data_IF_960069898689
#
_entry.id   IF_960069898689
#
_cell.length_a   1.000
_cell.length_b   1.000
_cell.length_c   1.000
_cell.angle_alpha   90.00
_cell.angle_beta   90.00
_cell.angle_gamma   90.00
#
_symmetry.space_group_name_H-M   'P 1'
#
loop_
_entity.id
_entity.type
_entity.pdbx_description
1 polymer ?
#
# COMPACT_ATOMS: atom_id res chain seq x y z
N UNK A 1 -12.39 51.19 17.31
CA UNK A 1 -11.69 50.27 17.80
C UNK A 1 -11.83 49.26 18.22
N UNK A 2 -13.58 48.62 18.42
CA UNK A 2 -13.42 47.11 19.39
C UNK A 2 -13.64 45.73 18.25
N UNK A 3 -13.79 45.96 16.92
CA UNK A 3 -13.48 44.79 16.05
C UNK A 3 -12.11 44.34 16.31
N UNK A 4 -11.05 45.08 16.12
CA UNK A 4 -9.60 44.45 16.66
C UNK A 4 -9.47 43.52 17.22
N UNK A 5 -9.88 43.34 18.62
CA UNK A 5 -9.79 42.37 19.95
C UNK A 5 -10.14 41.21 19.59
N UNK A 6 -11.10 41.11 18.88
CA UNK A 6 -12.30 39.64 18.55
C UNK A 6 -11.33 38.96 17.88
N UNK A 7 -10.59 39.56 16.44
CA UNK A 7 -9.75 38.86 15.35
C UNK A 7 -8.74 38.71 15.98
N UNK A 8 -7.64 38.88 16.79
CA UNK A 8 -6.34 37.80 17.21
C UNK A 8 -7.16 36.77 18.09
N UNK A 9 -7.84 36.27 18.94
CA UNK A 9 -8.02 34.85 19.25
C UNK A 9 -8.45 34.15 18.34
N UNK A 10 -9.53 34.72 17.44
CA UNK A 10 -9.70 33.56 16.02
C UNK A 10 -8.72 33.46 15.49
N UNK A 11 -7.77 34.60 14.99
CA UNK A 11 -6.82 33.89 13.98
C UNK A 11 -5.77 33.15 14.76
N UNK A 12 -5.67 32.80 15.94
CA UNK A 12 -4.74 31.78 16.92
C UNK A 12 -5.31 30.91 17.46
N UNK A 13 -6.75 30.89 17.27
CA UNK A 13 -7.30 29.71 17.31
C UNK A 13 -7.71 29.07 16.16
N UNK A 14 -7.96 29.88 14.89
CA UNK A 14 -7.76 29.33 13.68
C UNK A 14 -6.44 28.38 13.15
N UNK A 15 -5.15 29.12 13.45
CA UNK A 15 -3.82 28.83 13.47
C UNK A 15 -3.22 27.64 14.48
N UNK A 16 -4.20 27.44 15.25
CA UNK A 16 -3.93 26.40 15.95
C UNK A 16 -4.95 25.20 15.89
N UNK A 17 -5.73 25.05 15.35
CA UNK A 17 -6.71 24.21 14.70
C UNK A 17 -6.22 23.68 13.15
N UNK A 18 -5.39 24.46 12.45
CA UNK A 18 -4.93 24.34 11.29
C UNK A 18 -3.70 23.67 11.56
N UNK A 19 -2.64 23.52 12.45
CA UNK A 19 -1.77 23.02 12.89
C UNK A 19 -2.05 22.04 13.73
N UNK A 20 -2.79 21.50 14.06
CA UNK A 20 -3.47 20.63 15.04
C UNK A 20 -3.77 19.24 14.12
N UNK A 21 -4.58 19.85 12.89
CA UNK A 21 -4.99 19.05 11.65
C UNK A 21 -4.02 18.68 10.87
N UNK A 22 -3.21 19.93 9.89
CA UNK A 22 -2.03 18.98 9.46
C UNK A 22 -0.63 18.32 10.38
N UNK A 23 -0.32 18.59 11.26
CA UNK A 23 0.38 17.89 12.90
C UNK A 23 -0.83 15.92 12.72
N UNK A 24 -1.70 16.28 12.75
CA UNK A 24 -2.30 15.06 13.00
C UNK A 24 -1.96 14.00 11.79
N UNK A 25 -2.29 14.71 10.55
CA UNK A 25 -2.31 13.63 9.17
C UNK A 25 -0.74 13.50 8.93
N UNK A 26 0.37 14.05 9.43
CA UNK A 26 1.46 13.92 9.33
C UNK A 26 2.13 13.00 10.75
N UNK A 27 1.64 12.93 11.64
CA UNK A 27 1.41 12.39 12.73
C UNK A 27 0.93 10.97 12.69
N UNK A 28 -0.33 10.94 12.14
CA UNK A 28 -0.74 10.13 12.22
C UNK A 28 -0.17 8.73 10.93
N UNK A 29 0.08 7.37 11.57
CA UNK A 29 0.27 6.05 10.25
C UNK A 29 -1.28 5.81 9.82
N UNK A 30 -0.74 5.24 8.12
CA UNK A 30 -2.31 4.99 7.11
C UNK A 30 -1.88 3.71 6.91
N UNK A 31 -2.72 3.22 6.32
CA UNK A 31 -2.92 2.01 5.37
C UNK A 31 -2.21 2.15 4.11
N UNK A 32 -2.36 3.25 3.27
CA UNK A 32 -1.74 4.04 2.34
C UNK A 32 0.26 4.04 2.60
N UNK A 33 0.65 4.15 4.03
CA UNK A 33 2.26 4.02 4.04
C UNK A 33 2.40 2.85 4.12
N UNK A 34 1.88 1.86 4.05
CA UNK A 34 2.10 0.42 4.50
C UNK A 34 2.22 0.26 3.19
N UNK A 35 1.24 0.32 1.91
CA UNK A 35 0.80 0.11 1.20
C UNK A 35 2.40 0.42 0.19
N UNK A 36 2.71 1.57 0.46
CA UNK A 36 3.86 2.50 -0.11
C UNK A 36 5.20 1.72 0.07
N UNK A 37 5.27 1.39 1.32
CA UNK A 37 6.80 1.10 1.86
C UNK A 37 7.07 -0.31 1.71
N UNK A 38 5.82 -1.25 1.84
CA UNK A 38 6.03 -2.96 1.46
C UNK A 38 6.19 -2.90 -0.10
N UNK A 39 5.85 -1.85 -1.21
CA UNK A 39 5.73 -2.23 -2.39
C UNK A 39 4.18 -2.84 -2.93
N UNK A 40 3.06 -2.82 -1.91
CA UNK A 40 1.48 -3.53 -2.79
C UNK A 40 0.75 -2.79 -3.00
N UNK A 41 0.08 -3.38 -3.48
CA UNK A 41 -1.25 -2.61 -4.00
C UNK A 41 -2.44 -2.64 -3.38
N UNK A 42 -3.29 -1.44 -3.19
CA UNK A 42 -4.85 -1.88 -2.57
C UNK A 42 -5.87 -2.98 -3.87
N UNK A 43 -6.05 -3.83 -3.19
CA UNK A 43 -6.71 -4.53 -3.47
C UNK A 43 -7.80 -4.05 -4.80
N UNK A 44 -8.68 -2.85 -3.71
CA UNK A 44 -10.00 -2.23 -4.18
C UNK A 44 -10.01 -1.85 -5.50
N UNK A 45 -8.14 -1.99 -6.26
CA UNK A 45 -8.22 -1.38 -7.70
C UNK A 45 -8.69 -2.63 -8.58
N UNK A 46 -8.65 -3.50 -8.04
CA UNK A 46 -8.18 -5.02 -8.69
C UNK A 46 -9.68 -5.83 -7.92
N UNK A 47 -10.58 -6.24 -9.22
CA UNK A 47 -11.45 -7.47 -9.24
C UNK A 47 -11.29 -8.41 -8.74
N UNK A 48 -11.89 -9.38 -8.02
CA UNK A 48 -11.33 -10.69 -7.02
C UNK A 48 -9.96 -11.18 -7.40
N UNK A 49 -9.00 -10.40 -6.80
CA UNK A 49 -7.49 -10.64 -6.52
C UNK A 49 -7.58 -11.86 -6.45
N UNK A 50 -6.41 -12.79 -6.57
CA UNK A 50 -5.99 -14.06 -6.29
C UNK A 50 -4.82 -14.34 -6.60
N UNK A 51 -4.31 -15.13 -6.19
CA UNK A 51 -2.02 -15.53 -6.56
C UNK A 51 -2.90 -16.48 -8.05
N UNK A 52 -2.15 -16.26 -8.51
CA UNK A 52 -1.36 -17.05 -10.06
C UNK A 52 -2.50 -15.92 -11.01
N UNK A 53 -3.08 -15.23 -10.82
CA UNK A 53 -3.93 -14.42 -11.92
C UNK A 53 -3.04 -13.48 -11.76
N UNK A 54 -3.38 -12.86 -13.66
CA UNK A 54 -2.50 -11.93 -14.22
C UNK A 54 -3.19 -10.30 -14.50
N UNK A 55 -2.89 -9.35 -14.03
CA UNK A 55 -3.51 -8.21 -14.56
C UNK A 55 -2.44 -7.47 -15.47
N UNK A 56 -3.48 -6.57 -16.14
CA UNK A 56 -2.25 -5.55 -17.43
C UNK A 56 -2.06 -3.94 -16.29
N UNK A 57 -0.92 -3.76 -16.11
CA UNK A 57 -0.28 -2.16 -15.72
C UNK A 57 -0.49 -1.72 -16.76
N UNK A 58 -1.49 -0.48 -16.88
CA UNK A 58 -0.83 0.36 -17.91
C UNK A 58 -0.30 1.90 -17.59
N UNK A 59 0.69 1.74 -18.19
CA UNK A 59 2.24 2.75 -18.20
C UNK A 59 2.08 4.25 -18.07
N UNK A 60 1.08 4.78 -19.12
CA UNK A 60 0.71 5.91 -19.43
C UNK A 60 0.33 6.65 -18.40
N UNK A 61 -1.28 5.67 -17.89
CA UNK A 61 -2.06 6.29 -16.47
C UNK A 61 -1.25 5.80 -15.04
N UNK A 62 -0.06 5.20 -15.13
CA UNK A 62 0.18 4.13 -14.01
C UNK A 62 -0.87 3.53 -13.62
N UNK A 63 -1.69 2.83 -14.07
CA UNK A 63 -2.99 2.33 -13.44
C UNK A 63 -3.27 0.81 -14.05
N UNK A 64 -3.95 -0.50 -13.19
CA UNK A 64 -4.08 -1.57 -13.35
C UNK A 64 -5.38 -1.56 -13.49
N UNK A 65 -5.43 -2.35 -15.30
CA UNK A 65 -7.00 -2.80 -15.45
C UNK A 65 -7.47 -3.58 -14.05
N UNK A 66 -8.55 -3.52 -13.71
CA UNK A 66 -9.39 -3.91 -12.83
C UNK A 66 -9.57 -4.85 -13.02
N UNK A 67 -10.01 -5.82 -14.36
CA UNK A 67 -9.96 -7.67 -14.23
C UNK A 67 -9.05 -8.05 -14.50
N UNK A 68 -8.76 -9.22 -14.45
CA UNK A 68 -7.80 -9.75 -14.92
C UNK A 68 -7.62 -10.31 -16.19
N UNK A 69 -6.93 -10.63 -16.66
CA UNK A 69 -6.57 -11.11 -18.23
C UNK A 69 -6.62 -12.61 -18.12
N UNK A 70 -6.03 -13.15 -17.16
CA UNK A 70 -5.90 -14.85 -16.81
C UNK A 70 -5.71 -15.53 -15.12
N UNK A 71 -5.95 -16.83 -15.36
CA UNK A 71 -5.41 -17.64 -14.13
C UNK A 71 -4.43 -18.69 -14.98
N UNK A 72 -3.33 -19.34 -13.67
CA UNK A 72 -2.59 -20.25 -13.59
C UNK A 72 -3.61 -21.93 -13.75
N UNK A 73 -3.68 -22.76 -14.50
CA UNK A 73 -4.06 -24.13 -14.74
C UNK A 73 -4.22 -24.65 -13.35
N UNK A 74 -3.36 -24.46 -12.56
CA UNK A 74 -3.24 -25.58 -11.23
C UNK A 74 -2.59 -24.23 -10.44
N UNK A 75 -2.94 -24.12 -9.52
CA UNK A 75 -2.50 -23.18 -8.41
C UNK A 75 -3.02 -24.16 -7.05
N UNK A 76 -2.11 -24.78 -6.60
CA UNK A 76 -1.83 -24.80 -5.34
C UNK A 76 -2.13 -24.01 -4.08
N UNK A 77 -2.85 -23.83 -3.44
CA UNK A 77 -3.43 -22.78 -2.41
C UNK A 77 -3.40 -22.74 -0.64
N UNK A 78 -1.87 -22.23 -0.35
CA UNK A 78 -1.98 -22.35 0.68
C UNK A 78 -2.14 -21.30 1.36
N UNK A 79 -3.58 -21.07 2.51
CA UNK A 79 -3.55 -20.52 2.83
C UNK A 79 -3.09 -20.24 4.58
N UNK A 80 -1.50 -19.44 5.04
CA UNK A 80 -1.37 -19.25 6.00
C UNK A 80 -2.21 -18.87 7.27
N UNK A 81 -2.54 -19.81 8.21
CA UNK A 81 -3.43 -19.87 9.49
C UNK A 81 -3.25 -18.60 10.08
N UNK A 82 -1.23 -18.38 10.00
CA UNK A 82 -0.87 -17.60 11.03
C UNK A 82 -0.78 -15.89 10.55
N UNK A 83 -1.50 -15.08 10.85
CA UNK A 83 -1.82 -13.78 10.78
C UNK A 83 -0.56 -13.08 10.37
N UNK A 84 -0.38 -12.50 9.48
CA UNK A 84 1.27 -11.91 8.84
C UNK A 84 0.86 -10.17 9.77
N UNK A 85 1.29 -9.56 10.56
CA UNK A 85 1.10 -8.22 11.19
C UNK A 85 2.44 -7.24 10.53
N UNK A 86 1.56 -6.29 9.82
CA UNK A 86 2.41 -5.54 9.57
C UNK A 86 2.45 -4.22 10.67
N UNK A 87 3.44 -3.97 10.97
CA UNK A 87 3.45 -2.95 12.40
C UNK A 87 4.15 -2.06 11.82
N UNK A 88 3.32 -0.78 11.37
CA UNK A 88 4.08 0.49 11.07
C UNK A 88 4.17 2.22 12.37
N UNK A 89 5.15 2.57 12.15
CA UNK A 89 4.85 3.33 13.46
C UNK A 89 5.55 4.80 12.91
N UNK A 90 5.24 5.71 13.30
CA UNK A 90 5.38 7.30 12.52
C UNK A 90 6.52 7.86 13.82
N UNK A 91 7.82 7.66 13.22
CA UNK A 91 8.42 8.07 14.61
C UNK A 91 8.72 9.50 15.06
N UNK A 92 8.35 10.51 14.03
CA UNK A 92 8.03 11.96 15.03
C UNK A 92 7.08 11.73 15.95
N UNK A 93 5.24 11.45 15.31
CA UNK A 93 4.37 10.98 16.14
C UNK A 93 4.52 10.37 17.43
N UNK A 94 5.57 9.33 17.83
CA UNK A 94 5.85 8.85 18.58
C UNK A 94 6.83 9.61 19.43
N UNK A 95 7.65 10.28 19.04
CA UNK A 95 8.38 11.57 19.58
C UNK A 95 7.60 12.45 20.36
N UNK A 96 7.11 13.28 19.62
CA UNK A 96 6.01 14.29 19.95
C UNK A 96 4.91 13.60 21.36
N UNK A 97 4.42 12.07 20.70
CA UNK A 97 3.64 11.76 21.70
C UNK A 97 4.41 11.56 23.27
N UNK A 98 5.26 11.02 23.05
CA UNK A 98 6.51 10.42 24.24
C UNK A 98 6.91 11.91 24.74
N UNK A 99 6.79 13.29 24.23
CA UNK A 99 7.54 14.91 24.88
C UNK A 99 5.49 15.21 25.34
N UNK A 100 4.74 15.26 25.03
CA UNK A 100 3.63 15.42 25.37
C UNK A 100 3.27 14.99 26.77
N UNK A 101 3.45 13.52 26.81
CA UNK A 101 3.30 12.64 27.95
C UNK A 101 3.99 13.09 29.11
N UNK A 102 5.70 13.43 28.51
CA UNK A 102 6.58 14.15 29.91
C UNK A 102 6.24 15.11 30.37
N UNK A 103 5.74 16.46 29.37
CA UNK A 103 4.94 17.74 29.92
C UNK A 103 4.06 17.58 30.48
N UNK A 104 2.58 16.58 30.46
CA UNK A 104 1.63 16.19 31.25
C UNK A 104 1.92 15.56 32.31
N UNK A 105 2.94 14.78 32.56
CA UNK A 105 3.21 14.10 33.82
C UNK A 105 4.12 14.88 34.36
N UNK A 106 4.64 15.79 34.01
CA UNK A 106 5.20 16.98 34.97
C UNK A 106 4.62 18.05 35.47
N UNK A 107 3.34 18.47 35.03
CA UNK A 107 2.57 19.27 35.43
C UNK A 107 1.59 18.77 36.96
N UNK A 108 1.96 17.21 36.98
CA UNK A 108 0.82 16.60 37.85
C UNK A 108 -0.39 16.10 37.78
N UNK A 109 -0.88 16.49 35.83
CA UNK A 109 -2.07 15.39 35.54
C UNK A 109 -1.35 13.98 35.40
N UNK A 110 -2.66 13.54 36.87
CA UNK A 110 -2.30 11.62 36.20
C UNK A 110 -2.63 11.26 34.48
N UNK A 111 -1.87 10.37 34.76
CA UNK A 111 -1.72 9.76 33.12
C UNK A 111 -3.63 9.46 32.70
N UNK A 112 -4.31 9.05 33.17
CA UNK A 112 -5.87 8.38 33.68
C UNK A 112 -6.76 9.64 33.19
N UNK A 113 -6.29 10.85 33.68
CA UNK A 113 -7.04 12.32 33.69
C UNK A 113 -6.98 12.98 32.25
N UNK A 114 -5.64 12.51 31.44
CA UNK A 114 -5.12 13.50 30.37
C UNK A 114 -5.12 12.20 29.30
N UNK A 115 -6.84 12.25 28.63
CA UNK A 115 -6.92 11.32 27.56
C UNK A 115 -6.95 12.19 25.89
N UNK A 116 -5.73 12.99 26.04
CA UNK A 116 -5.20 12.46 25.41
C UNK A 116 -4.51 11.21 24.39
N UNK A 117 -5.53 10.93 23.81
CA UNK A 117 -4.96 9.31 23.21
C UNK A 117 -4.51 9.74 22.18
N UNK A 118 -3.49 9.41 21.75
CA UNK A 118 -2.84 9.85 20.31
C UNK A 118 -2.88 8.92 19.80
N UNK A 119 -4.31 8.20 19.44
CA UNK A 119 -4.46 7.70 18.66
C UNK A 119 -3.98 7.34 17.23
N UNK A 120 -3.32 6.60 16.64
CA UNK A 120 -2.02 6.47 15.34
C UNK A 120 -1.17 6.67 15.30
N UNK A 121 -0.17 7.13 16.22
CA UNK A 121 1.18 7.02 16.02
C UNK A 121 2.06 5.59 15.47
N UNK A 122 1.19 4.66 15.95
CA UNK A 122 1.10 3.15 15.40
C UNK A 122 -0.07 2.50 14.82
N UNK A 123 0.41 1.55 13.55
CA UNK A 123 -1.07 1.25 13.01
C UNK A 123 -0.14 -0.50 12.96
N UNK A 124 -1.40 -1.99 13.64
CA UNK A 124 -0.76 -2.74 13.75
C UNK A 124 -2.13 -3.37 12.49
N UNK A 125 -1.70 -4.25 11.19
CA UNK A 125 -2.43 -4.53 10.65
C UNK A 125 -2.64 -6.62 10.50
N UNK A 126 -2.98 -7.14 11.14
CA UNK A 126 -3.35 -8.65 11.30
C UNK A 126 -3.98 -9.19 10.01
N UNK A 127 -3.17 -9.61 8.82
CA UNK A 127 -3.88 -10.16 7.71
C UNK A 127 -3.41 -11.35 7.50
N UNK A 128 -4.32 -12.31 7.38
CA UNK A 128 -4.35 -13.51 6.65
C UNK A 128 -3.41 -13.48 5.26
N UNK A 129 -2.73 -14.63 4.52
CA UNK A 129 -1.83 -14.82 3.52
C UNK A 129 -2.13 -15.79 2.51
N UNK A 130 -2.50 -16.05 1.61
CA UNK A 130 -2.58 -16.73 0.21
C UNK A 130 -0.90 -16.57 -0.68
N UNK A 131 -1.15 -17.70 -0.98
CA UNK A 131 0.53 -17.90 -1.68
C UNK A 131 -0.20 -18.98 -2.34
N UNK A 132 0.47 -18.00 -3.87
CA UNK A 132 0.74 -19.34 -4.99
C UNK A 132 1.74 -18.85 -6.09
N UNK A 133 2.65 -19.94 -6.51
CA UNK A 133 2.72 -19.81 -8.02
C UNK A 133 4.17 -21.18 -7.84
N UNK A 134 3.69 -22.91 -7.86
CA UNK A 134 5.06 -23.23 -8.32
C UNK A 134 5.18 -22.85 -9.57
N UNK A 135 6.93 -22.96 -9.33
CA UNK A 135 7.03 -22.19 -11.20
C UNK A 135 7.14 -23.68 -11.84
N UNK A 136 6.98 -23.04 -13.21
CA UNK A 136 6.28 -23.70 -14.29
C UNK A 136 4.72 -23.98 -14.50
N UNK A 137 3.76 -23.78 -13.54
CA UNK A 137 2.47 -23.49 -14.03
C UNK A 137 1.85 -22.42 -15.35
N UNK A 138 1.49 -23.03 -16.17
CA UNK A 138 0.70 -22.07 -17.57
C UNK A 138 -0.57 -21.30 -17.57
N UNK A 139 -0.40 -20.38 -18.52
CA UNK A 139 -1.96 -19.79 -17.99
C UNK A 139 -2.54 -20.80 -18.91
N UNK A 140 -4.19 -20.45 -17.77
CA UNK A 140 -4.96 -21.17 -18.37
C UNK A 140 -4.83 -21.44 -20.24
N UNK A 141 -5.33 -21.98 -21.27
CA UNK A 141 -5.24 -22.26 -22.16
C UNK A 141 -6.11 -20.80 -23.37
N UNK A 142 -7.58 -20.89 -22.69
CA UNK A 142 -8.84 -20.23 -23.16
C UNK A 142 -8.42 -18.86 -22.88
N UNK A 143 -7.92 -18.26 -22.13
CA UNK A 143 -7.09 -16.95 -21.82
C UNK A 143 -5.78 -16.32 -22.63
N UNK A 144 -4.52 -17.43 -22.25
CA UNK A 144 -3.48 -17.32 -22.55
C UNK A 144 -3.31 -16.25 -23.42
N UNK A 145 -3.62 -16.25 -24.60
CA UNK A 145 -3.54 -15.15 -25.75
C UNK A 145 -3.43 -14.10 -25.38
N UNK A 146 -4.96 -13.36 -24.35
CA UNK A 146 -5.16 -12.08 -24.09
C UNK A 146 -3.70 -11.48 -23.00
N UNK A 147 -3.38 -12.56 -22.28
CA UNK A 147 -1.86 -12.25 -21.69
C UNK A 147 -0.76 -12.00 -22.52
N UNK A 148 -0.35 -12.77 -23.55
CA UNK A 148 0.53 -12.45 -24.67
C UNK A 148 0.51 -10.94 -25.55
N UNK A 149 -1.00 -10.89 -25.64
CA UNK A 149 -1.12 -9.77 -26.64
C UNK A 149 -0.84 -8.42 -25.57
N UNK A 150 -1.12 -8.69 -24.70
CA UNK A 150 -1.01 -7.31 -23.56
C UNK A 150 0.33 -7.37 -22.82
N UNK A 151 0.91 -8.60 -22.73
CA UNK A 151 2.85 -8.26 -22.65
C UNK A 151 3.53 -8.21 -24.01
N UNK A 152 3.05 -7.94 -25.29
CA UNK A 152 3.82 -7.57 -26.46
C UNK A 152 3.23 -5.98 -26.71
N UNK A 153 2.56 -5.45 -25.78
CA UNK A 153 2.01 -4.07 -25.76
C UNK A 153 2.86 -3.30 -25.36
N UNK A 154 3.55 -2.31 -25.94
CA UNK A 154 4.46 -1.16 -25.17
C UNK A 154 4.04 -0.11 -24.32
N UNK A 155 2.78 -0.06 -24.20
CA UNK A 155 1.98 0.93 -23.09
C UNK A 155 2.09 -0.02 -22.12
N UNK A 156 2.04 -1.83 -21.51
CA UNK A 156 1.88 -2.30 -20.82
C UNK A 156 2.21 -3.28 -20.39
N UNK A 157 2.01 -3.63 -19.05
CA UNK A 157 3.32 -4.36 -18.44
C UNK A 157 2.04 -5.52 -17.95
N UNK A 158 2.90 -6.46 -18.02
CA UNK A 158 1.83 -7.51 -17.53
C UNK A 158 2.05 -8.15 -16.23
N UNK A 159 1.39 -7.96 -14.88
CA UNK A 159 1.80 -8.48 -13.55
C UNK A 159 1.08 -10.09 -12.97
N UNK A 160 1.80 -11.07 -12.88
CA UNK A 160 1.34 -11.96 -11.95
C UNK A 160 1.12 -11.86 -9.83
N UNK A 161 -0.01 -11.63 -9.74
CA UNK A 161 -0.11 -11.77 -8.37
C UNK A 161 0.33 -12.53 -7.65
N UNK A 162 1.03 -12.46 -6.90
CA UNK A 162 2.05 -13.64 -6.14
C UNK A 162 1.29 -13.90 -4.70
N UNK A 163 1.23 -13.00 -3.76
CA UNK A 163 0.75 -13.08 -2.61
C UNK A 163 -0.64 -12.05 -2.81
N UNK A 164 -1.53 -12.18 -1.96
CA UNK A 164 -2.99 -11.79 -1.57
C UNK A 164 -3.00 -11.75 -0.28
N UNK A 165 -3.36 -10.41 0.28
CA UNK A 165 -3.50 -10.44 1.50
C UNK A 165 -5.14 -9.99 2.33
N UNK A 166 -5.74 -10.75 2.97
CA UNK A 166 -6.80 -10.53 3.26
C UNK A 166 -7.37 -10.48 4.43
N UNK A 167 -8.40 -9.98 5.34
CA UNK A 167 -9.39 -10.34 6.11
C UNK A 167 -10.96 -11.18 6.34
N UNK A 168 -10.97 -12.32 7.22
CA UNK A 168 -11.67 -12.97 6.92
C UNK A 168 -13.15 -12.00 7.98
N UNK A 169 -14.01 -11.80 7.02
CA UNK A 169 -15.61 -11.15 7.53
C UNK A 169 -16.33 -12.29 7.84
N UNK A 170 -16.52 -12.29 9.56
CA UNK A 170 -17.28 -13.74 10.46
C UNK A 170 -18.65 -12.82 9.89
N UNK A 171 -19.40 -11.95 9.51
CA UNK A 171 -20.63 -11.43 9.23
C UNK A 171 -20.94 -11.97 8.04
N UNK A 172 -20.40 -11.51 6.93
CA UNK A 172 -20.30 -12.03 5.61
C UNK A 172 -19.88 -13.05 5.06
N UNK A 173 -19.02 -14.16 6.08
CA UNK A 173 -18.46 -15.39 5.70
C UNK A 173 -17.52 -15.41 4.70
N UNK A 174 -16.75 -14.24 4.04
CA UNK A 174 -16.41 -13.70 2.60
C UNK A 174 -15.01 -13.33 2.87
N UNK A 175 -13.55 -13.52 2.78
CA UNK A 175 -12.41 -13.14 2.85
C UNK A 175 -12.34 -11.56 1.45
N UNK A 176 -12.16 -10.44 2.92
CA UNK A 176 -12.18 -9.17 2.25
C UNK A 176 -10.50 -8.79 2.30
N UNK A 177 -10.66 -8.97 0.73
CA UNK A 177 -9.19 -8.60 0.56
C UNK A 177 -8.63 -7.08 0.94
N UNK A 178 -7.48 -6.95 1.20
CA UNK A 178 -6.89 -5.59 1.52
C UNK A 178 -5.41 -5.26 0.44
N UNK A 179 -4.85 -6.10 0.34
CA UNK A 179 -3.43 -5.98 -0.24
C UNK A 179 -3.44 -7.39 -1.51
N UNK A 180 -2.27 -6.78 -2.27
CA UNK A 180 -1.96 -7.79 -3.13
C UNK A 180 -0.24 -6.95 -3.59
N UNK A 181 0.65 -8.18 -3.40
CA UNK A 181 1.74 -8.44 -4.27
C UNK A 181 1.86 -9.21 -5.34
N UNK A 182 2.51 -8.49 -6.69
CA UNK A 182 2.67 -8.97 -7.96
C UNK A 182 4.15 -9.53 -7.82
N UNK A 183 4.35 -10.50 -8.50
CA UNK A 183 5.63 -11.45 -8.92
C UNK A 183 6.86 -9.65 -9.56
N UNK A 184 7.90 -9.81 -8.97
CA UNK A 184 9.07 -8.79 -9.16
C UNK A 184 9.14 -8.74 -10.65
N UNK A 185 8.80 -9.65 -11.36
CA UNK A 185 9.33 -10.23 -12.63
C UNK A 185 8.39 -10.14 -13.62
N UNK A 186 7.91 -8.83 -14.25
CA UNK A 186 6.72 -9.55 -15.44
C UNK A 186 6.95 -10.38 -16.19
N UNK A 187 5.43 -10.96 -16.47
CA UNK A 187 5.10 -11.76 -17.37
C UNK A 187 5.61 -11.30 -18.57
N UNK A 188 6.57 -12.01 -18.98
CA UNK A 188 7.02 -12.39 -20.33
C UNK A 188 7.15 -13.12 -21.66
N UNK A 189 5.90 -12.89 -22.70
CA UNK A 189 6.08 -14.10 -23.38
C UNK A 189 7.49 -13.99 -24.48
N UNK A 190 7.75 -14.62 -24.92
CA UNK A 190 9.41 -14.87 -25.39
C UNK A 190 9.46 -13.76 -27.02
N UNK A 191 9.21 -12.68 -26.80
CA UNK A 191 8.94 -11.76 -27.67
C UNK A 191 9.30 -10.30 -27.63
N UNK A 192 10.14 -10.44 -26.37
CA UNK A 192 10.91 -9.21 -26.08
C UNK A 192 12.12 -9.43 -27.51
N UNK A 193 11.80 -8.66 -28.70
CA UNK A 193 12.86 -8.48 -29.87
C UNK A 193 14.28 -8.47 -29.53
N UNK A 194 14.73 -9.91 -29.85
CA UNK A 194 16.45 -10.45 -29.41
C UNK A 194 17.03 -8.96 -29.54
N UNK A 195 17.34 -7.97 -28.79
CA UNK A 195 18.07 -6.94 -28.50
C UNK A 195 19.38 -8.12 -29.33
N UNK A 196 20.69 -6.78 -30.31
CA UNK A 196 21.30 -7.63 -31.10
C UNK A 196 22.37 -7.81 -29.62
N UNK A 197 23.37 -8.79 -29.96
CA UNK A 197 24.13 -9.99 -28.94
C UNK A 197 25.30 -8.42 -27.91
N UNK A 198 24.87 -7.48 -28.07
CA UNK A 198 25.83 -6.22 -27.16
C UNK A 198 24.49 -5.42 -26.51
N UNK A 199 23.57 -5.68 -26.67
CA UNK A 199 22.60 -4.80 -25.80
C UNK A 199 21.18 -5.72 -25.54
N UNK A 200 21.25 -6.60 -24.53
CA UNK A 200 20.01 -7.38 -23.65
C UNK A 200 18.78 -6.41 -23.79
N UNK A 201 17.73 -6.79 -24.12
CA UNK A 201 16.10 -6.45 -23.98
C UNK A 201 16.42 -6.00 -22.49
N UNK A 202 16.55 -4.40 -22.19
CA UNK A 202 16.34 -3.62 -21.07
C UNK A 202 14.07 -3.74 -20.95
N UNK A 203 14.03 -5.44 -20.38
CA UNK A 203 12.89 -4.79 -20.16
C UNK A 203 12.84 -4.60 -18.38
N UNK A 204 12.77 -3.19 -18.55
CA UNK A 204 12.69 -2.39 -17.75
C UNK A 204 11.61 -2.51 -16.90
N UNK A 205 11.96 -3.15 -15.92
CA UNK A 205 11.76 -3.56 -13.86
C UNK A 205 11.22 -1.76 -13.75
N UNK A 206 10.58 -1.32 -14.77
CA UNK A 206 9.71 -0.32 -14.04
C UNK A 206 8.79 -0.35 -12.76
N UNK A 207 9.60 -0.69 -11.52
CA UNK A 207 9.29 -0.56 -10.24
C UNK A 207 7.81 -0.17 -10.40
N UNK A 208 6.57 -1.11 -10.27
CA UNK A 208 5.49 -0.52 -9.52
C UNK A 208 5.34 0.84 -9.47
N UNK A 209 5.57 1.94 -10.13
CA UNK A 209 5.86 3.49 -9.61
C UNK A 209 4.50 3.85 -8.89
N UNK A 210 4.63 3.59 -7.57
CA UNK A 210 3.41 4.07 -6.67
C UNK A 210 3.26 5.84 -7.13
N UNK A 211 3.20 6.33 -8.19
CA UNK A 211 2.60 7.53 -8.68
C UNK A 211 1.46 7.98 -7.84
N UNK A 212 0.16 6.77 -8.00
CA UNK A 212 -0.96 6.70 -7.31
C UNK A 212 -0.61 7.34 -6.05
N UNK A 213 -0.04 7.07 -4.98
CA UNK A 213 0.15 7.11 -3.67
C UNK A 213 0.16 8.82 -3.38
N UNK A 214 -1.02 9.08 -2.45
CA UNK A 214 -1.29 10.36 -1.63
C UNK A 214 0.40 10.90 -1.56
N UNK A 215 -0.22 12.59 -1.79
CA UNK A 215 1.42 13.34 -1.40
C UNK A 215 2.19 12.82 0.03
N UNK A 216 1.16 12.90 1.05
CA UNK A 216 1.18 12.61 2.32
C UNK A 216 2.00 11.75 2.60
N UNK A 217 2.09 10.73 1.90
CA UNK A 217 2.61 9.57 2.03
C UNK A 217 4.29 9.02 1.68
N UNK A 218 3.91 9.99 0.51
CA UNK A 218 5.51 10.03 -0.25
C UNK A 218 6.41 10.97 0.76
N UNK A 219 5.85 12.48 1.07
CA UNK A 219 6.29 13.30 2.39
C UNK A 219 7.00 12.52 3.18
N UNK A 220 6.22 11.83 3.57
CA UNK A 220 6.61 10.46 4.94
C UNK A 220 7.76 9.48 4.90
N UNK A 221 7.69 9.21 3.68
CA UNK A 221 9.00 7.99 3.43
C UNK A 221 9.92 8.91 2.90
N UNK A 222 10.16 9.90 2.36
CA UNK A 222 11.19 10.86 1.93
C UNK A 222 11.61 11.32 2.66
N UNK A 223 11.09 11.52 4.11
CA UNK A 223 11.75 12.15 5.20
C UNK A 223 11.76 11.22 5.65
N UNK A 224 11.46 10.05 5.69
CA UNK A 224 12.08 8.74 6.83
C UNK A 224 11.08 8.73 7.93
N UNK A 225 9.75 9.09 8.64
CA UNK A 225 9.17 9.53 9.12
C UNK A 225 8.37 7.94 9.75
N UNK A 226 8.45 6.98 8.75
CA UNK A 226 7.73 5.99 9.15
C UNK A 226 8.44 4.85 8.92
N UNK A 227 8.04 4.11 9.86
CA UNK A 227 9.40 2.46 9.74
C UNK A 227 7.80 1.49 10.14
N UNK A 228 8.12 0.25 9.31
CA UNK A 228 7.59 -0.95 8.90
C UNK A 228 8.32 -1.95 8.99
N UNK A 229 7.74 -2.80 10.47
CA UNK A 229 8.40 -4.15 10.11
C UNK A 229 7.38 -4.87 9.87
#
# INVERSE_FOLDING_TARGET
MKNKLIFYPLVIFGSALLIAFTASHFLTVSFDDVLYHKRHVNSDRLNAPWPGKAYAFYKPTGQFEATPLCSLEMADLQIDKDKVTFHAQNTVGKQFSQALSYVMTASGMSKEETSYQVYSVSLDLPLEKSFTSTGEAKFLEYCQDRVAEKAADTDYVVYQVENAYFDFDTETGHNEWKMVSFKPKPVIFVRCEPGAPDNPPQCDNELLDYRAANWVTKVKYMLGLISIS
#
